data_IF_891456517407
#
_entry.id   IF_891456517407
#
_cell.length_a   1.000
_cell.length_b   1.000
_cell.length_c   1.000
_cell.angle_alpha   90.00
_cell.angle_beta   90.00
_cell.angle_gamma   90.00
#
_symmetry.space_group_name_H-M   'P 1'
#
loop_
_entity.id
_entity.type
_entity.pdbx_description
1 polymer ?
#
# COMPACT_ATOMS: atom_id res chain seq x y z
N UNK A 1 10.34 24.90 19.38
CA UNK A 1 10.93 24.04 20.58
C UNK A 1 9.43 23.34 20.57
N UNK A 2 9.06 22.40 19.95
CA UNK A 2 7.95 21.49 20.15
C UNK A 2 8.71 20.29 19.57
N UNK A 3 9.71 19.20 19.51
CA UNK A 3 8.96 17.67 20.36
C UNK A 3 9.62 17.00 19.34
N UNK A 4 10.40 15.92 20.01
CA UNK A 4 10.67 14.88 19.02
C UNK A 4 9.45 14.52 19.10
N UNK A 5 8.55 14.33 18.07
CA UNK A 5 7.54 13.95 17.54
C UNK A 5 7.61 12.64 17.58
N UNK A 6 6.54 11.71 18.64
CA UNK A 6 6.92 10.64 18.90
C UNK A 6 6.79 9.59 17.50
N UNK A 7 7.25 8.51 17.34
CA UNK A 7 6.83 8.31 15.80
C UNK A 7 6.06 7.75 15.46
N UNK A 8 5.03 7.54 14.11
CA UNK A 8 4.08 7.29 14.14
C UNK A 8 3.57 5.72 13.76
N UNK A 9 2.50 5.25 13.83
CA UNK A 9 2.43 3.86 13.34
C UNK A 9 1.37 3.61 12.52
N UNK A 10 1.60 3.56 11.34
CA UNK A 10 0.99 2.94 10.33
C UNK A 10 0.69 1.46 9.15
N UNK A 11 0.19 1.28 8.80
CA UNK A 11 0.18 0.17 7.43
C UNK A 11 0.69 1.06 6.31
N UNK A 12 1.64 0.53 5.48
CA UNK A 12 2.09 1.19 4.03
C UNK A 12 1.32 0.01 2.95
N UNK A 13 0.66 0.12 2.07
CA UNK A 13 0.74 -1.07 1.00
C UNK A 13 1.45 -0.26 0.15
N UNK A 14 2.31 -0.84 -0.41
CA UNK A 14 2.98 -0.88 -1.80
C UNK A 14 2.73 -1.67 -3.11
N UNK A 15 2.32 -0.99 -4.11
CA UNK A 15 2.32 -1.50 -5.23
C UNK A 15 3.29 -1.37 -6.05
N UNK A 16 4.23 -2.07 -6.63
CA UNK A 16 4.86 -2.03 -7.73
C UNK A 16 4.83 -2.48 -9.00
N UNK A 17 5.13 -1.95 -9.83
CA UNK A 17 4.25 -2.34 -11.31
C UNK A 17 5.83 -2.36 -12.22
N UNK A 18 6.30 -3.38 -12.35
CA UNK A 18 7.22 -3.81 -13.60
C UNK A 18 7.07 -4.41 -15.26
N UNK A 19 6.47 -3.14 -15.81
CA UNK A 19 6.11 -2.58 -17.17
C UNK A 19 7.13 -2.49 -18.09
N UNK A 20 7.37 -1.43 -19.00
CA UNK A 20 7.99 -0.56 -19.82
C UNK A 20 9.04 0.55 -18.84
N UNK A 21 8.37 0.81 -17.99
CA UNK A 21 8.80 1.72 -16.78
C UNK A 21 8.45 1.39 -15.48
N UNK A 22 9.12 1.02 -14.76
CA UNK A 22 9.23 0.54 -13.51
C UNK A 22 8.61 1.75 -12.65
N UNK A 23 7.13 1.51 -12.09
CA UNK A 23 6.86 2.24 -11.08
C UNK A 23 6.34 2.11 -9.50
N UNK A 24 6.13 2.73 -8.62
CA UNK A 24 5.80 2.35 -7.36
C UNK A 24 4.65 3.17 -7.04
N UNK A 25 3.54 2.99 -6.56
CA UNK A 25 2.59 3.23 -5.69
C UNK A 25 2.33 3.01 -4.28
N UNK A 26 2.67 4.27 -3.42
CA UNK A 26 2.33 3.65 -1.51
C UNK A 26 0.69 4.54 -1.31
N UNK A 27 0.18 3.28 -0.30
CA UNK A 27 -0.90 3.95 0.53
C UNK A 27 -0.58 3.73 1.46
N UNK A 28 -0.69 4.95 2.42
CA UNK A 28 -0.64 4.93 4.09
C UNK A 28 -1.82 5.00 4.64
N UNK A 29 -2.36 4.12 5.49
CA UNK A 29 -3.39 4.03 6.83
C UNK A 29 -3.37 3.67 7.57
N UNK A 30 -3.98 3.75 8.94
CA UNK A 30 -3.89 4.03 10.25
C UNK A 30 -4.48 2.60 10.95
N UNK A 31 -5.42 2.40 9.93
CA UNK A 31 -6.38 1.31 10.11
C UNK A 31 -6.36 0.27 9.27
N UNK A 32 -6.54 -0.99 9.54
CA UNK A 32 -6.49 -2.23 8.97
C UNK A 32 -8.09 -2.59 7.94
N UNK A 33 -8.74 -2.10 8.52
CA UNK A 33 -9.95 -1.84 7.32
C UNK A 33 -9.87 -1.10 6.24
N UNK A 34 -9.24 -0.18 6.27
CA UNK A 34 -8.93 1.05 5.52
C UNK A 34 -8.60 0.50 4.13
N UNK A 35 -7.24 -0.59 4.67
CA UNK A 35 -6.19 -1.11 3.83
C UNK A 35 -8.09 -2.76 2.98
N UNK A 36 -8.02 -3.03 3.77
CA UNK A 36 -9.79 -3.73 3.28
C UNK A 36 -10.38 -3.21 2.25
N UNK A 37 -10.58 -1.85 2.39
CA UNK A 37 -11.71 -0.97 1.63
C UNK A 37 -10.71 -0.82 0.44
N UNK A 38 -9.49 -0.55 0.07
CA UNK A 38 -9.03 -0.19 -0.54
C UNK A 38 -8.45 -1.54 -1.57
N UNK A 39 -8.14 -2.61 -1.22
CA UNK A 39 -8.12 -3.77 -2.28
C UNK A 39 -9.17 -3.52 -2.73
N UNK A 40 -10.39 -3.92 -1.94
CA UNK A 40 -11.54 -4.23 -2.57
C UNK A 40 -11.64 -3.13 -3.98
N UNK A 41 -11.38 -1.88 -3.49
CA UNK A 41 -11.92 -0.95 -4.83
C UNK A 41 -10.66 -1.14 -5.74
N UNK A 42 -9.26 -1.25 -5.46
CA UNK A 42 -8.19 -1.79 -6.57
C UNK A 42 -8.62 -3.05 -7.49
N UNK A 43 -9.36 -3.38 -6.84
CA UNK A 43 -9.41 -5.05 -7.56
C UNK A 43 -10.97 -5.25 -8.23
N UNK A 44 -12.04 -4.91 -7.31
CA UNK A 44 -13.39 -5.44 -7.39
C UNK A 44 -14.26 -4.19 -7.69
N UNK A 45 -14.06 -3.22 -7.49
CA UNK A 45 -14.95 -1.78 -7.21
C UNK A 45 -15.16 -1.18 -9.49
N UNK A 46 -16.85 -2.00 -9.53
CA UNK A 46 -16.76 -1.39 -10.95
C UNK A 46 -17.37 -0.54 -11.36
N UNK A 47 -17.00 0.91 -10.15
CA UNK A 47 -17.39 2.25 -10.68
C UNK A 47 -16.10 2.50 -11.53
N UNK A 48 -15.27 1.90 -11.80
CA UNK A 48 -14.22 2.51 -12.61
C UNK A 48 -13.57 0.82 -13.12
N UNK A 49 -14.31 0.51 -14.29
CA UNK A 49 -14.14 -1.25 -14.66
C UNK A 49 -12.36 -0.83 -15.31
N UNK A 50 -12.20 0.32 -16.06
CA UNK A 50 -10.79 0.42 -17.07
C UNK A 50 -9.54 0.33 -15.76
N UNK A 51 -10.05 0.87 -15.01
CA UNK A 51 -8.91 0.40 -13.78
C UNK A 51 -8.51 -0.49 -13.08
N UNK A 52 -9.59 -0.96 -12.79
CA UNK A 52 -10.03 -2.54 -12.11
C UNK A 52 -9.31 -3.69 -12.81
N UNK A 53 -9.56 -3.39 -14.54
CA UNK A 53 -9.18 -4.64 -15.53
C UNK A 53 -8.06 -4.23 -15.47
N UNK A 54 -7.17 -3.65 -15.52
CA UNK A 54 -5.69 -2.74 -15.52
C UNK A 54 -4.97 -3.39 -14.62
N UNK A 55 -5.65 -2.97 -13.12
CA UNK A 55 -4.87 -3.85 -11.85
C UNK A 55 -5.23 -5.56 -11.92
N UNK A 56 -6.21 -6.11 -12.69
CA UNK A 56 -6.01 -7.16 -12.27
C UNK A 56 -5.19 -7.98 -13.76
N UNK A 57 -5.60 -7.36 -14.40
CA UNK A 57 -3.99 -7.68 -15.71
C UNK A 57 -2.47 -7.51 -15.07
N UNK A 58 -2.34 -6.57 -14.73
CA UNK A 58 -1.11 -6.33 -14.24
C UNK A 58 -0.57 -7.23 -13.00
N UNK A 59 -1.91 -7.90 -11.99
CA UNK A 59 -1.45 -8.70 -11.13
C UNK A 59 -1.55 -10.32 -11.75
N UNK A 60 -2.44 -10.50 -12.73
CA UNK A 60 -2.14 -11.85 -13.35
C UNK A 60 -0.85 -12.45 -13.98
N UNK A 61 -0.26 -10.92 -14.77
CA UNK A 61 0.92 -11.27 -15.75
C UNK A 61 2.32 -11.29 -14.83
N UNK A 62 2.26 -11.16 -13.02
CA UNK A 62 3.21 -11.04 -12.38
C UNK A 62 4.09 -9.96 -12.65
N UNK A 63 3.20 -8.68 -13.20
CA UNK A 63 3.58 -7.41 -13.18
C UNK A 63 3.70 -6.68 -11.74
N UNK A 64 2.54 -6.91 -10.95
CA UNK A 64 2.53 -5.97 -10.01
C UNK A 64 3.23 -7.04 -8.80
N UNK A 65 3.68 -6.10 -7.53
CA UNK A 65 4.00 -6.80 -6.47
C UNK A 65 3.06 -5.91 -5.43
N UNK A 66 2.30 -6.45 -4.47
CA UNK A 66 1.46 -5.74 -3.67
C UNK A 66 2.01 -5.81 -2.06
N UNK A 67 2.61 -5.79 -1.36
CA UNK A 67 3.50 -5.73 -0.32
C UNK A 67 2.85 -4.64 0.80
N UNK A 68 2.60 -5.06 2.19
CA UNK A 68 2.14 -4.68 2.57
C UNK A 68 2.87 -4.73 3.85
N UNK A 69 3.86 -3.17 4.46
CA UNK A 69 4.70 -3.30 5.62
C UNK A 69 3.78 -2.77 6.44
N UNK A 70 4.10 -3.18 7.41
CA UNK A 70 3.61 -2.80 9.36
C UNK A 70 4.81 -1.92 10.17
N UNK A 71 4.41 -0.86 10.23
CA UNK A 71 5.21 0.35 11.26
C UNK A 71 4.65 0.49 12.44
N UNK A 72 5.15 0.48 13.62
CA UNK A 72 5.08 0.89 14.77
C UNK A 72 6.24 1.54 15.18
N UNK A 73 5.43 2.53 15.51
CA UNK A 73 6.33 3.56 16.29
C UNK A 73 7.46 4.11 15.42
N UNK A 74 7.39 3.80 13.81
CA UNK A 74 8.48 4.72 12.87
C UNK A 74 9.30 3.51 12.51
N UNK A 75 9.04 2.66 13.20
CA UNK A 75 10.26 1.26 12.67
C UNK A 75 8.98 -0.28 11.88
N UNK A 76 9.57 -0.89 11.11
CA UNK A 76 9.32 -1.57 10.53
C UNK A 76 9.20 -3.26 11.30
N UNK A 77 8.01 -3.46 11.33
CA UNK A 77 7.87 -4.43 12.32
C UNK A 77 7.38 -6.05 11.56
N UNK A 78 6.65 -6.02 10.49
CA UNK A 78 6.52 -7.09 9.87
C UNK A 78 6.19 -6.61 8.08
N UNK A 79 5.94 -7.71 7.47
CA UNK A 79 5.61 -7.39 6.16
C UNK A 79 4.35 -8.73 5.94
N UNK A 80 3.69 -8.25 4.93
CA UNK A 80 3.14 -9.47 3.91
C UNK A 80 2.85 -8.76 2.49
N UNK A 81 3.13 -10.11 1.93
CA UNK A 81 2.90 -10.29 0.38
C UNK A 81 1.52 -10.84 0.36
N UNK A 82 0.94 -9.39 -0.31
CA UNK A 82 -0.69 -9.40 -0.32
C UNK A 82 -1.17 -10.68 -1.91
N UNK A 83 -0.31 -10.84 -2.35
CA UNK A 83 -0.55 -11.68 -3.94
C UNK A 83 -1.23 -12.65 -3.80
N UNK A 84 -0.71 -14.12 -2.80
CA UNK A 84 -1.29 -15.18 -2.95
C UNK A 84 -2.60 -15.27 -2.43
N UNK A 85 -2.76 -13.71 -1.44
CA UNK A 85 -4.21 -13.73 -1.18
C UNK A 85 -5.26 -12.70 -1.98
N UNK A 86 -4.79 -12.49 -3.23
CA UNK A 86 -5.53 -11.76 -4.23
C UNK A 86 -6.07 -12.95 -5.41
N UNK A 87 -7.19 -13.40 -5.51
CA UNK A 87 -7.91 -14.57 -6.18
C UNK A 87 -8.56 -12.92 -7.14
N UNK A 88 -7.69 -13.47 -8.56
CA UNK A 88 -8.46 -12.42 -9.59
C UNK A 88 -9.07 -13.34 -10.47
N UNK A 89 -10.42 -12.85 -11.31
CA UNK A 89 -10.66 -13.43 -12.31
C UNK A 89 -9.73 -14.09 -13.25
N UNK A 90 -9.89 -15.10 -14.22
CA UNK A 90 -9.27 -15.55 -15.54
C UNK A 90 -9.48 -14.33 -16.59
N UNK A 91 -8.93 -13.20 -16.59
CA UNK A 91 -9.49 -12.34 -17.95
C UNK A 91 -9.99 -13.01 -19.53
N UNK A 92 -9.77 -14.34 -19.41
CA UNK A 92 -9.62 -14.88 -20.84
C UNK A 92 -11.16 -15.24 -20.10
N UNK A 93 -11.75 -15.62 -19.47
CA UNK A 93 -12.76 -16.56 -18.44
C UNK A 93 -14.20 -15.67 -17.34
N UNK A 94 -14.49 -14.66 -17.81
CA UNK A 94 -14.79 -13.89 -16.75
C UNK A 94 -16.59 -14.39 -16.39
N UNK A 95 -16.74 -15.35 -17.09
CA UNK A 95 -18.16 -15.78 -17.06
C UNK A 95 -18.22 -17.47 -15.51
N UNK A 96 -16.79 -17.48 -15.62
CA UNK A 96 -16.93 -18.74 -14.30
C UNK A 96 -16.22 -18.49 -13.06
N UNK A 97 -15.60 -17.02 -13.03
CA UNK A 97 -14.86 -16.47 -11.59
C UNK A 97 -15.01 -15.24 -11.36
N UNK A 98 -15.73 -14.88 -9.98
CA UNK A 98 -15.81 -13.52 -9.90
C UNK A 98 -14.94 -12.89 -9.02
N UNK A 99 -13.65 -14.34 -8.82
CA UNK A 99 -12.43 -13.35 -7.89
C UNK A 99 -12.67 -12.63 -6.43
N UNK A 100 -12.08 -12.99 -5.75
CA UNK A 100 -12.23 -12.53 -4.11
C UNK A 100 -10.68 -12.68 -3.20
N UNK A 101 -10.97 -11.78 -2.31
CA UNK A 101 -9.78 -11.77 -1.53
C UNK A 101 -9.75 -12.55 -0.89
N UNK A 102 -8.92 -13.51 0.22
CA UNK A 102 -8.90 -14.57 1.11
C UNK A 102 -8.61 -13.74 2.35
N UNK A 103 -9.74 -12.82 2.64
CA UNK A 103 -10.31 -12.00 3.97
C UNK A 103 -9.48 -12.97 5.32
N UNK A 104 -9.38 -14.42 5.62
CA UNK A 104 -9.22 -14.94 6.46
C UNK A 104 -8.15 -15.10 6.65
N UNK A 105 -6.94 -15.73 5.66
CA UNK A 105 -5.60 -15.41 5.53
C UNK A 105 -4.93 -13.88 5.82
N UNK A 106 -5.84 -12.93 4.63
CA UNK A 106 -5.15 -11.22 5.15
C UNK A 106 -5.48 -11.37 6.84
N UNK A 107 -6.64 -11.53 7.45
CA UNK A 107 -6.94 -11.13 8.69
C UNK A 107 -5.83 -11.93 9.99
N UNK A 108 -5.33 -13.21 9.62
CA UNK A 108 -4.45 -13.69 10.07
C UNK A 108 -2.95 -13.61 9.76
N UNK A 109 -2.82 -12.47 8.83
CA UNK A 109 -1.27 -12.13 8.57
C UNK A 109 -1.18 -10.71 8.97
N UNK A 110 -2.21 -9.92 9.16
CA UNK A 110 -2.23 -8.72 9.39
C UNK A 110 -2.66 -8.22 10.91
N UNK A 111 -1.93 -7.44 11.46
CA UNK A 111 -2.55 -7.20 12.93
C UNK A 111 -3.56 -5.94 13.05
N UNK A 112 -4.56 -6.41 13.42
CA UNK A 112 -6.15 -5.61 13.66
C UNK A 112 -5.68 -4.26 14.47
N UNK A 113 -4.81 -4.07 15.07
CA UNK A 113 -4.16 -2.77 16.04
C UNK A 113 -2.85 -2.57 15.70
N UNK A 114 -2.36 -1.83 15.57
CA UNK A 114 -1.12 -1.18 15.56
C UNK A 114 -0.72 -0.70 17.44
N UNK A 115 0.28 -0.76 17.84
CA UNK A 115 0.94 -0.02 18.83
C UNK A 115 1.31 1.05 18.71
N UNK A 116 1.12 2.26 19.52
CA UNK A 116 1.60 3.69 19.63
C UNK A 116 1.00 4.66 19.31
N UNK A 117 1.68 5.29 18.95
CA UNK A 117 0.55 7.05 18.69
C UNK A 117 0.47 6.71 16.71
N UNK A 118 -0.57 6.29 16.47
CA UNK A 118 -1.27 6.09 15.15
C UNK A 118 -0.89 7.55 14.31
N UNK A 119 -0.54 7.06 13.19
CA UNK A 119 -1.09 8.43 12.15
C UNK A 119 -1.94 9.09 11.66
N UNK A 120 -2.13 10.39 11.96
CA UNK A 120 -3.35 11.05 11.55
C UNK A 120 -3.38 11.94 10.06
N UNK A 121 -4.67 12.24 10.01
CA UNK A 121 -4.44 12.77 8.82
C UNK A 121 -3.64 14.20 8.44
N UNK A 122 -3.06 14.68 7.86
CA UNK A 122 -1.96 15.89 7.48
C UNK A 122 -0.76 15.38 8.82
N UNK A 123 -0.62 14.67 8.84
CA UNK A 123 0.78 14.07 9.66
C UNK A 123 1.67 13.51 8.68
N UNK A 124 2.91 13.61 9.05
CA UNK A 124 3.98 13.00 8.15
C UNK A 124 4.55 11.60 8.73
N UNK A 125 4.48 11.06 8.67
CA UNK A 125 5.17 9.81 8.68
C UNK A 125 6.56 10.18 9.14
N UNK A 126 7.54 9.08 9.64
CA UNK A 126 9.11 9.52 9.94
C UNK A 126 9.41 7.86 10.46
N UNK A 127 10.43 7.89 9.22
CA UNK A 127 10.89 6.34 9.27
C UNK A 127 12.29 6.37 9.94
N UNK A 128 12.68 6.84 10.90
CA UNK A 128 14.92 7.19 11.08
C UNK A 128 15.44 6.33 11.44
N UNK A 129 15.28 4.82 10.54
CA UNK A 129 15.83 3.65 10.01
C UNK A 129 15.43 2.78 9.24
N UNK A 130 15.44 3.50 8.22
CA UNK A 130 14.11 2.97 6.51
C UNK A 130 15.61 2.01 5.97
N UNK A 131 16.79 2.45 5.89
CA UNK A 131 17.78 1.74 5.22
C UNK A 131 18.09 0.14 5.69
N UNK A 132 18.41 0.42 7.51
CA UNK A 132 18.64 -0.91 7.93
C UNK A 132 17.00 -1.61 7.93
N UNK A 133 15.46 -1.34 8.06
CA UNK A 133 14.48 -1.90 8.55
C UNK A 133 14.29 -2.58 7.03
N UNK A 134 14.62 -2.03 5.61
CA UNK A 134 14.17 -2.45 4.54
C UNK A 134 15.46 -3.45 3.98
N UNK A 135 16.32 -3.28 4.44
CA UNK A 135 17.78 -3.84 4.09
C UNK A 135 17.33 -5.09 2.63
N UNK A 136 16.54 -6.21 3.26
CA UNK A 136 16.63 -7.22 2.66
C UNK A 136 15.23 -7.31 2.28
N UNK A 137 14.32 -6.31 1.68
CA UNK A 137 13.19 -6.41 1.44
C UNK A 137 13.44 -5.61 0.10
N UNK A 138 12.32 -5.78 -1.05
CA UNK A 138 12.36 -5.41 -2.24
C UNK A 138 11.17 -4.34 -2.30
N UNK A 139 11.73 -3.11 -1.82
CA UNK A 139 10.59 -2.26 -1.67
C UNK A 139 11.49 -0.80 -2.20
N UNK A 140 10.80 -0.08 -2.78
CA UNK A 140 11.63 1.25 -2.76
C UNK A 140 11.19 2.42 -1.79
N UNK A 141 10.67 2.33 -0.80
CA UNK A 141 10.25 3.08 0.21
C UNK A 141 12.06 3.71 0.54
N UNK A 142 13.17 3.35 0.98
CA UNK A 142 14.57 3.08 1.26
C UNK A 142 14.50 4.73 0.15
N UNK A 143 14.21 4.07 -0.35
CA UNK A 143 15.34 5.41 -1.93
C UNK A 143 14.50 6.30 -1.91
N UNK A 144 12.86 6.07 -1.66
CA UNK A 144 11.93 7.75 -1.91
C UNK A 144 12.39 8.68 -0.42
N UNK A 145 12.69 7.67 0.57
CA UNK A 145 13.05 8.92 1.72
C UNK A 145 13.97 9.21 2.70
N UNK A 146 15.30 9.66 1.54
CA UNK A 146 16.06 10.53 2.24
C UNK A 146 15.54 11.89 2.35
N UNK A 147 14.40 12.31 1.91
CA UNK A 147 13.67 13.68 1.86
C UNK A 147 11.99 13.77 1.49
N UNK A 148 11.15 12.76 1.13
CA UNK A 148 10.01 13.25 0.81
C UNK A 148 9.49 12.56 2.22
N UNK A 149 8.06 13.38 2.19
CA UNK A 149 7.12 13.12 3.43
C UNK A 149 6.05 12.38 2.62
N UNK A 150 6.04 11.03 3.20
CA UNK A 150 4.42 10.26 3.35
C UNK A 150 3.44 10.45 4.29
N UNK A 151 2.43 11.35 4.02
CA UNK A 151 1.08 11.91 4.53
C UNK A 151 0.36 10.63 4.68
N UNK A 152 -0.77 10.46 5.76
CA UNK A 152 -2.04 9.59 5.72
C UNK A 152 -2.80 10.12 4.14
N UNK A 153 -3.22 8.67 3.82
CA UNK A 153 -4.07 8.98 2.77
C UNK A 153 -3.37 9.28 1.03
N UNK A 154 -1.87 9.51 1.26
CA UNK A 154 -1.23 9.71 -0.11
C UNK A 154 -0.70 8.66 -0.90
N UNK A 155 -1.22 9.06 -2.25
CA UNK A 155 -0.53 8.02 -3.53
C UNK A 155 0.69 9.08 -3.75
N UNK A 156 2.09 8.52 -4.40
CA UNK A 156 2.82 8.71 -4.71
C UNK A 156 2.80 8.11 -6.29
N UNK A 157 2.69 8.65 -7.11
CA UNK A 157 3.13 8.05 -8.49
C UNK A 157 4.75 8.48 -8.89
N UNK A 158 5.33 7.43 -9.98
CA UNK A 158 6.48 7.69 -9.84
C UNK A 158 7.00 6.98 -11.51
N UNK A 159 7.22 7.83 -12.40
CA UNK A 159 7.52 7.48 -13.28
C UNK A 159 9.13 7.34 -13.71
N UNK A 160 10.13 6.57 -13.44
CA UNK A 160 11.43 6.73 -13.51
C UNK A 160 12.30 7.79 -13.41
N UNK A 161 11.81 9.34 -13.21
CA UNK A 161 12.26 10.09 -12.45
C UNK A 161 11.60 10.60 -11.18
N UNK A 162 12.11 11.02 -10.16
CA UNK A 162 11.29 11.19 -8.79
C UNK A 162 10.83 12.85 -8.88
N UNK A 163 9.21 12.76 -8.97
CA UNK A 163 8.13 13.59 -8.81
C UNK A 163 8.42 14.30 -7.73
N UNK A 164 8.32 15.85 -7.42
CA UNK A 164 8.14 16.44 -6.14
C UNK A 164 6.93 16.42 -5.41
N UNK A 165 5.99 16.07 -7.08
CA UNK A 165 4.09 16.11 -6.54
C UNK A 165 3.64 15.25 -6.26
N UNK A 166 2.55 14.47 -5.55
CA UNK A 166 1.82 13.91 -5.31
C UNK A 166 1.06 13.73 -6.26
N UNK A 167 0.71 12.70 -7.47
CA UNK A 167 0.04 12.44 -8.08
C UNK A 167 -1.76 12.23 -8.08
N UNK A 168 -1.89 12.32 -7.11
CA UNK A 168 -3.32 12.15 -6.60
C UNK A 168 -3.47 12.07 -4.89
N UNK A 169 -3.99 12.66 -4.49
CA UNK A 169 -5.01 12.51 -2.78
C UNK A 169 -5.99 11.71 -3.61
N UNK A 170 -6.20 10.33 -2.70
CA UNK A 170 -7.19 9.38 -2.47
C UNK A 170 -7.91 10.00 -0.96
N UNK A 171 -8.98 10.79 -0.96
CA UNK A 171 -10.13 10.91 0.48
C UNK A 171 -9.37 9.38 0.82
N UNK A 172 -9.58 9.71 2.34
CA UNK A 172 -9.92 8.25 3.55
C UNK A 172 -10.81 7.48 2.84
N UNK A 173 -10.90 6.35 2.71
CA UNK A 173 -12.30 5.70 2.53
C UNK A 173 -12.51 5.43 3.59
N UNK A 174 -14.25 6.37 3.82
CA UNK A 174 -14.90 6.31 4.76
C UNK A 174 -15.50 5.49 5.50
N UNK A 175 -14.35 4.82 6.51
CA UNK A 175 -15.06 3.60 7.16
C UNK A 175 -16.40 3.84 7.72
N UNK A 176 -17.49 3.66 7.10
CA UNK A 176 -18.62 3.43 7.17
C UNK A 176 -19.47 2.10 7.76
#
# INVERSE_FOLDING_TARGET
MTGDGAAASCYILERQFSTQLDWTTFFVYNRRDHIRLLLTELFFDAEDSDRVESTRGDHVDDHETSDLWVIEGGRLIGHVDLRPLIDVPDVFDPENDEGRIDWSAFDAAVPADLRGPLLGRGEELRLPAVDQDFAAATSDLPTLYPGRRLGYGMNLWMNGELSDEPAAYFTDPDPS
#
